data_IF_873288576283
#
_entry.id   IF_873288576283
#
_cell.length_a   1.000
_cell.length_b   1.000
_cell.length_c   1.000
_cell.angle_alpha   90.00
_cell.angle_beta   90.00
_cell.angle_gamma   90.00
#
_symmetry.space_group_name_H-M   'P 1'
#
loop_
_entity.id
_entity.type
_entity.pdbx_description
1 polymer ?
#
# COMPACT_ATOMS: atom_id res chain seq x y z
N UNK A 1 10.86 18.10 -12.84
CA UNK A 1 11.61 16.73 -13.08
C UNK A 1 11.69 16.62 -11.58
N UNK A 2 11.61 17.06 -10.55
CA UNK A 2 12.68 17.09 -8.85
C UNK A 2 10.86 16.61 -8.31
N UNK A 3 10.02 17.82 -8.50
CA UNK A 3 8.42 17.63 -8.09
C UNK A 3 7.88 16.47 -7.93
N UNK A 4 8.01 15.76 -9.86
CA UNK A 4 7.42 14.33 -9.58
C UNK A 4 8.01 13.31 -9.31
N UNK A 5 9.42 13.37 -8.46
CA UNK A 5 10.09 12.03 -7.76
C UNK A 5 9.30 12.64 -6.51
N UNK A 6 9.40 13.69 -5.89
CA UNK A 6 8.99 14.03 -4.82
C UNK A 6 7.79 13.14 -4.21
N UNK A 7 6.31 13.59 -4.90
CA UNK A 7 5.07 13.15 -5.41
C UNK A 7 5.31 11.09 -5.15
N UNK A 8 5.96 10.92 -6.18
CA UNK A 8 6.15 9.51 -6.27
C UNK A 8 6.93 8.57 -4.85
N UNK A 9 7.67 9.71 -4.49
CA UNK A 9 8.45 8.78 -3.32
C UNK A 9 7.14 9.00 -1.72
N UNK A 10 6.63 10.16 -1.95
CA UNK A 10 5.66 10.01 -0.84
C UNK A 10 4.85 9.34 -1.22
N UNK A 11 4.04 9.00 -2.20
CA UNK A 11 2.94 7.73 -2.58
C UNK A 11 3.22 6.35 -2.26
N UNK A 12 4.57 6.34 -2.88
CA UNK A 12 5.17 4.75 -2.11
C UNK A 12 5.14 4.77 -1.08
N UNK A 13 4.78 6.09 0.20
CA UNK A 13 5.19 5.96 1.63
C UNK A 13 3.97 5.73 1.93
N UNK A 14 2.76 6.33 1.46
CA UNK A 14 1.48 6.43 2.00
C UNK A 14 0.44 5.26 1.64
N UNK A 15 1.49 4.55 0.85
CA UNK A 15 0.57 2.87 0.41
C UNK A 15 1.03 1.92 2.30
N UNK A 16 2.22 2.55 2.37
CA UNK A 16 2.87 1.26 3.80
C UNK A 16 1.93 1.98 4.75
N UNK A 17 1.64 3.01 5.09
CA UNK A 17 0.01 3.54 6.55
C UNK A 17 -0.87 2.97 6.13
N UNK A 18 -1.15 1.76 6.95
CA UNK A 18 -2.47 1.05 7.07
C UNK A 18 -3.71 1.81 7.50
N UNK A 19 -3.85 2.38 6.65
CA UNK A 19 -4.84 3.50 6.72
C UNK A 19 -6.43 2.60 6.59
N UNK A 20 -7.58 2.71 7.26
CA UNK A 20 -8.67 1.57 7.09
C UNK A 20 -9.29 1.97 5.54
N UNK A 21 -9.82 1.06 5.14
CA UNK A 21 -10.53 1.18 3.82
C UNK A 21 -10.87 2.08 3.37
N UNK A 22 -10.31 3.09 2.44
CA UNK A 22 -10.78 4.02 1.78
C UNK A 22 -10.27 5.40 2.36
N UNK A 23 -8.79 5.33 3.76
CA UNK A 23 -8.41 6.67 3.54
C UNK A 23 -9.12 7.55 4.60
N UNK A 24 -10.28 7.10 5.11
CA UNK A 24 -11.00 8.03 5.72
C UNK A 24 -10.53 8.41 7.14
N UNK A 25 -10.82 9.75 7.27
CA UNK A 25 -10.08 10.77 8.77
C UNK A 25 -8.69 11.06 8.71
N UNK A 26 -8.26 10.25 7.65
CA UNK A 26 -6.35 10.36 7.79
C UNK A 26 -6.77 11.61 6.52
N UNK A 27 -6.95 11.31 5.60
CA UNK A 27 -7.28 12.20 4.49
C UNK A 27 -7.58 13.72 4.78
N UNK A 28 -8.99 13.75 5.40
CA UNK A 28 -9.91 14.62 5.80
C UNK A 28 -8.69 15.36 6.65
N UNK A 29 -8.06 15.11 7.59
CA UNK A 29 -7.24 15.26 8.33
C UNK A 29 -6.09 16.13 7.75
N UNK A 30 -5.71 15.83 6.63
CA UNK A 30 -4.42 16.30 5.73
C UNK A 30 -4.80 17.36 5.43
N UNK A 31 -6.18 17.44 4.81
CA UNK A 31 -6.96 17.75 3.89
C UNK A 31 -6.94 19.45 4.95
N UNK A 32 -7.45 19.32 5.96
CA UNK A 32 -7.76 20.22 6.98
C UNK A 32 -6.53 20.93 7.38
N UNK A 33 -5.18 20.34 7.62
CA UNK A 33 -3.82 20.92 7.66
C UNK A 33 -3.10 22.05 6.68
N UNK A 34 -3.36 20.96 5.34
CA UNK A 34 -3.38 22.10 3.96
C UNK A 34 -4.20 23.74 4.16
N UNK A 35 -5.56 23.19 4.00
CA UNK A 35 -6.47 24.16 3.53
C UNK A 35 -6.93 25.53 4.91
N UNK A 36 -6.53 24.81 5.76
CA UNK A 36 -7.04 25.79 7.01
C UNK A 36 -5.93 26.01 7.52
N UNK A 37 -4.71 25.27 8.03
CA UNK A 37 -3.67 25.44 8.41
C UNK A 37 -2.76 26.36 7.69
N UNK A 38 -2.52 25.73 6.83
CA UNK A 38 -1.44 26.95 5.53
C UNK A 38 -2.42 28.03 5.20
N UNK A 39 -3.43 27.37 3.95
CA UNK A 39 -4.07 28.21 3.35
C UNK A 39 -4.72 29.22 4.16
N UNK A 40 -5.18 29.05 5.48
CA UNK A 40 -6.08 30.02 6.65
C UNK A 40 -7.38 29.87 6.11
N UNK A 41 -7.95 29.04 5.35
CA UNK A 41 -9.15 28.66 4.67
C UNK A 41 -9.96 28.68 5.64
N UNK A 42 -11.14 29.20 5.67
CA UNK A 42 -12.32 28.36 7.23
C UNK A 42 -12.73 27.34 6.83
N UNK A 43 -12.42 26.37 8.30
CA UNK A 43 -12.43 24.91 8.51
C UNK A 43 -13.95 24.32 8.33
N UNK A 44 -15.35 25.28 7.55
CA UNK A 44 -16.31 24.23 7.47
C UNK A 44 -15.65 24.34 6.17
N UNK A 45 -15.47 25.59 5.19
CA UNK A 45 -14.93 25.53 3.60
C UNK A 45 -14.28 23.92 3.27
N UNK A 46 -13.18 24.09 4.17
CA UNK A 46 -12.04 22.88 4.39
C UNK A 46 -12.36 21.40 4.51
N UNK A 47 -13.68 21.52 5.20
CA UNK A 47 -14.06 19.82 5.68
C UNK A 47 -14.93 19.46 4.47
N UNK A 48 -15.71 20.70 4.09
CA UNK A 48 -16.77 20.50 3.05
C UNK A 48 -15.68 19.91 1.89
N UNK A 49 -14.86 20.59 1.06
CA UNK A 49 -14.09 20.25 0.39
C UNK A 49 -13.36 18.90 0.21
N UNK A 50 -12.74 18.56 1.94
CA UNK A 50 -12.04 17.64 2.39
C UNK A 50 -12.74 16.19 1.59
N UNK A 51 -14.11 16.44 2.41
CA UNK A 51 -14.99 15.58 1.90
C UNK A 51 -15.84 15.05 0.71
N UNK A 52 -16.07 16.19 -0.06
CA UNK A 52 -16.07 16.24 -1.50
C UNK A 52 -14.80 14.96 -2.44
N UNK A 53 -13.62 16.35 -1.83
CA UNK A 53 -12.71 15.60 -2.85
C UNK A 53 -12.65 14.02 -2.94
N UNK A 54 -12.48 13.92 -1.40
CA UNK A 54 -12.14 12.30 -1.42
C UNK A 54 -13.37 11.25 -1.82
N UNK A 55 -14.36 11.55 -1.80
CA UNK A 55 -15.32 11.19 -2.36
C UNK A 55 -15.09 11.13 -3.50
N UNK A 56 -15.02 11.85 -4.65
CA UNK A 56 -14.42 12.05 -6.11
C UNK A 56 -13.26 11.41 -5.91
N UNK A 57 -12.02 10.90 -5.58
CA UNK A 57 -11.13 10.61 -5.45
C UNK A 57 -11.42 8.71 -5.52
N UNK A 58 -11.93 8.40 -4.03
CA UNK A 58 -12.27 7.14 -3.91
C UNK A 58 -13.51 6.67 -4.50
N UNK A 59 -14.66 6.73 -4.61
CA UNK A 59 -15.56 6.36 -5.33
C UNK A 59 -15.57 5.88 -6.72
N UNK A 60 -14.43 6.30 -8.08
CA UNK A 60 -14.71 5.75 -8.80
C UNK A 60 -13.43 4.73 -9.13
N UNK A 61 -12.88 4.37 -8.66
CA UNK A 61 -11.62 3.83 -8.16
C UNK A 61 -12.06 2.39 -7.50
N UNK A 62 -13.11 2.34 -6.62
CA UNK A 62 -13.70 1.45 -5.72
C UNK A 62 -14.44 1.01 -6.86
N UNK A 63 -15.50 1.86 -7.28
CA UNK A 63 -17.46 1.28 -8.67
C UNK A 63 -15.83 0.09 -9.41
N UNK A 64 -15.04 0.93 -10.30
CA UNK A 64 -14.22 0.37 -11.05
C UNK A 64 -13.79 -1.10 -10.41
N UNK A 65 -12.85 -0.91 -9.20
CA UNK A 65 -12.38 -1.87 -9.03
C UNK A 65 -13.45 -3.04 -8.65
N UNK A 66 -14.65 -2.84 -8.34
CA UNK A 66 -15.70 -3.57 -7.88
C UNK A 66 -16.46 -4.16 -9.27
N UNK A 67 -16.23 -2.84 -10.22
CA UNK A 67 -16.97 -3.70 -11.59
C UNK A 67 -15.97 -5.10 -12.00
N UNK A 68 -15.09 -4.47 -12.26
CA UNK A 68 -14.18 -5.35 -12.69
C UNK A 68 -13.92 -6.69 -11.88
N UNK A 69 -14.06 -6.99 -10.52
CA UNK A 69 -14.15 -7.83 -10.25
C UNK A 69 -15.02 -8.62 -9.99
N UNK A 70 -16.33 -8.25 -10.31
CA UNK A 70 -17.33 -8.46 -10.04
C UNK A 70 -17.52 -9.57 -11.89
N UNK A 71 -17.07 -8.71 -13.27
CA UNK A 71 -16.40 -9.06 -14.62
C UNK A 71 -15.79 -10.69 -14.56
N UNK A 72 -14.58 -10.48 -13.64
CA UNK A 72 -13.60 -11.03 -13.81
C UNK A 72 -13.78 -12.50 -12.85
N UNK A 73 -14.91 -12.54 -12.52
CA UNK A 73 -15.53 -13.49 -11.70
C UNK A 73 -14.76 -14.45 -10.92
N UNK A 74 -14.57 -13.47 -9.62
CA UNK A 74 -13.28 -14.89 -9.04
C UNK A 74 -14.72 -15.42 -8.11
N UNK A 75 -15.83 -15.95 -8.66
CA UNK A 75 -16.70 -16.97 -7.65
C UNK A 75 -15.85 -18.50 -8.28
N UNK A 76 -15.34 -18.40 -7.51
CA UNK A 76 -14.84 -20.00 -7.62
C UNK A 76 -12.94 -20.20 -8.34
N UNK A 77 -12.38 -20.97 -7.50
CA UNK A 77 -10.89 -21.78 -7.57
C UNK A 77 -9.72 -20.77 -8.08
N UNK A 78 -8.84 -19.97 -7.24
CA UNK A 78 -7.89 -20.27 -7.15
C UNK A 78 -7.25 -19.99 -5.52
N UNK A 79 -7.13 -21.02 -5.02
CA UNK A 79 -6.08 -21.62 -3.89
C UNK A 79 -4.85 -20.82 -4.70
N UNK A 80 -4.42 -19.76 -4.21
CA UNK A 80 -3.07 -19.47 -4.36
C UNK A 80 -2.50 -20.54 -3.31
N UNK A 81 -1.98 -21.56 -3.93
CA UNK A 81 -0.86 -22.16 -2.83
C UNK A 81 -0.03 -22.00 -2.33
N UNK A 82 0.00 -21.23 -1.33
CA UNK A 82 1.11 -21.02 0.02
C UNK A 82 2.11 -22.04 -0.08
N UNK A 83 2.23 -22.97 -0.24
CA UNK A 83 3.17 -24.25 -0.35
C UNK A 83 4.21 -24.05 -1.52
N UNK A 84 4.03 -22.78 -2.43
CA UNK A 84 5.15 -22.57 -3.56
C UNK A 84 5.95 -21.75 -2.74
N UNK A 85 5.71 -20.38 -2.43
CA UNK A 85 5.88 -19.08 -1.52
C UNK A 85 6.80 -19.85 -0.24
N UNK A 86 6.10 -21.07 0.29
CA UNK A 86 6.70 -21.60 1.51
C UNK A 86 7.70 -22.81 1.30
N UNK A 87 7.78 -23.28 -0.34
CA UNK A 87 9.00 -23.95 -0.48
C UNK A 87 10.58 -23.14 -0.73
N UNK A 88 9.57 -22.52 -1.64
CA UNK A 88 11.18 -21.57 -2.18
C UNK A 88 11.81 -20.27 -0.95
N UNK A 89 11.09 -20.01 -0.20
CA UNK A 89 11.40 -19.35 0.91
C UNK A 89 11.93 -20.80 2.08
N UNK A 90 12.07 -21.94 1.58
CA UNK A 90 12.70 -23.40 2.87
C UNK A 90 14.08 -23.94 2.07
N UNK A 91 13.91 -23.69 0.56
CA UNK A 91 14.63 -23.51 -0.16
C UNK A 91 15.96 -22.47 -0.21
N UNK A 92 15.80 -21.28 -0.20
CA UNK A 92 16.71 -19.96 -0.08
C UNK A 92 17.01 -20.42 1.07
N UNK A 93 16.55 -20.75 2.48
CA UNK A 93 16.96 -20.64 3.91
C UNK A 93 18.30 -21.89 3.80
N UNK A 94 17.43 -22.78 3.44
CA UNK A 94 18.47 -24.13 3.21
C UNK A 94 19.90 -23.59 2.65
N UNK A 95 19.88 -23.17 1.66
CA UNK A 95 21.14 -22.71 0.48
C UNK A 95 21.85 -21.50 1.50
N UNK A 96 21.33 -20.51 2.30
CA UNK A 96 22.18 -20.02 3.43
C UNK A 96 22.92 -20.46 4.32
N UNK A 97 21.49 -21.48 5.33
CA UNK A 97 22.47 -22.57 6.23
C UNK A 97 23.46 -23.25 5.65
N UNK A 98 23.45 -23.75 5.04
CA UNK A 98 24.30 -24.52 3.79
C UNK A 98 25.80 -23.88 3.44
N UNK A 99 25.45 -22.47 3.32
CA UNK A 99 26.68 -21.44 2.91
C UNK A 99 27.30 -21.26 4.22
N UNK A 100 26.80 -21.22 5.65
CA UNK A 100 27.97 -21.08 6.96
C UNK A 100 28.57 -22.39 7.47
N UNK A 101 29.61 -22.83 6.52
CA UNK A 101 30.63 -23.20 7.36
C UNK A 101 32.07 -22.81 6.65
N UNK A 102 32.45 -21.52 7.33
CA UNK A 102 33.73 -21.57 6.57
C UNK A 102 34.67 -22.45 7.53
N UNK A 103 35.73 -23.52 7.33
CA UNK A 103 36.81 -23.59 7.82
C UNK A 103 37.40 -24.44 9.09
N UNK A 104 37.13 -25.67 9.49
CA UNK A 104 38.48 -26.07 10.89
C UNK A 104 38.72 -27.43 10.52
N UNK A 105 40.28 -27.27 10.35
CA UNK A 105 41.15 -28.26 10.39
C UNK A 105 41.29 -30.46 10.08
N UNK A 106 42.42 -30.32 9.30
CA UNK A 106 43.53 -30.83 9.96
C UNK A 106 43.20 -32.50 10.23
N UNK A 107 44.06 -33.24 9.40
CA UNK A 107 44.66 -34.49 9.86
C UNK A 107 44.50 -35.57 8.81
N UNK A 108 45.51 -36.64 8.45
CA UNK A 108 45.44 -37.75 8.31
C UNK A 108 46.01 -37.94 6.73
#
# INVERSE_FOLDING_TARGET
>A
PVAALLVTAIANLATLVPSGPGYVGTFEAGVLLAVNGALGIGRGLALSYAVLLHILLWLPVTVWGAIEWWRLGVSGKRHVSLTHASAEERAAASTVAGGAHPGAGGGG
#
